data_IF_654107055812
#
_entry.id   IF_654107055812
#
_cell.length_a   1.000
_cell.length_b   1.000
_cell.length_c   1.000
_cell.angle_alpha   90.00
_cell.angle_beta   90.00
_cell.angle_gamma   90.00
#
_symmetry.space_group_name_H-M   'P 1'
#
loop_
_entity.id
_entity.type
_entity.pdbx_description
1 polymer ?
#
# COMPACT_ATOMS: atom_id res chain seq x y z
N UNK A 1 4.89 -23.12 -13.26
CA UNK A 1 3.55 -22.24 -13.47
C UNK A 1 4.38 -20.94 -14.23
N UNK A 2 5.49 -20.35 -14.47
CA UNK A 2 5.77 -19.12 -14.71
C UNK A 2 5.77 -19.68 -16.20
N UNK A 3 5.99 -20.76 -17.10
CA UNK A 3 6.02 -21.09 -18.29
C UNK A 3 4.86 -20.71 -18.97
N UNK A 4 3.52 -21.20 -18.00
CA UNK A 4 2.19 -20.65 -18.24
C UNK A 4 1.75 -19.41 -18.61
N UNK A 5 2.20 -18.72 -17.38
CA UNK A 5 1.83 -17.76 -17.40
C UNK A 5 2.62 -16.83 -18.45
N UNK A 6 3.41 -16.92 -18.92
CA UNK A 6 4.47 -16.60 -19.85
C UNK A 6 4.21 -16.86 -21.14
N UNK A 7 3.19 -18.05 -21.30
CA UNK A 7 2.64 -18.74 -22.56
C UNK A 7 1.33 -17.80 -23.06
N UNK A 8 0.35 -17.10 -21.72
CA UNK A 8 -0.61 -16.68 -21.57
C UNK A 8 -0.92 -15.58 -21.86
N UNK A 9 0.45 -14.52 -21.12
CA UNK A 9 0.70 -13.44 -21.68
C UNK A 9 0.92 -13.10 -23.10
N UNK A 10 1.99 -14.42 -24.09
CA UNK A 10 1.98 -14.36 -25.00
C UNK A 10 0.75 -14.51 -26.24
N UNK A 11 0.07 -15.47 -25.66
CA UNK A 11 -1.22 -15.91 -26.50
C UNK A 11 -1.79 -14.88 -26.08
N UNK A 12 -2.23 -13.64 -25.44
CA UNK A 12 -3.26 -12.79 -25.04
C UNK A 12 -2.85 -12.07 -26.14
N UNK A 13 -1.05 -11.31 -25.95
CA UNK A 13 -0.52 -10.30 -26.71
C UNK A 13 -0.70 -10.50 -28.70
N UNK A 14 -0.55 -12.22 -28.53
CA UNK A 14 -0.91 -12.35 -30.44
C UNK A 14 -2.03 -11.96 -30.84
N UNK A 15 -3.16 -12.36 -29.56
CA UNK A 15 -4.83 -11.98 -30.49
C UNK A 15 -5.29 -11.00 -30.41
N UNK A 16 -4.42 -9.90 -29.78
CA UNK A 16 -4.73 -8.52 -29.57
C UNK A 16 -3.97 -7.48 -30.59
N UNK A 17 -4.11 -6.96 -30.91
CA UNK A 17 -3.67 -5.71 -31.65
C UNK A 17 -3.33 -4.59 -29.76
N UNK A 18 -1.41 -4.81 -29.75
CA UNK A 18 -1.41 -4.16 -29.30
C UNK A 18 -1.49 -2.52 -29.08
N UNK A 19 -2.50 -2.15 -28.45
CA UNK A 19 -2.64 -0.43 -28.57
C UNK A 19 -1.90 0.60 -27.91
N UNK A 20 -0.53 -0.22 -27.14
CA UNK A 20 0.65 0.34 -26.72
C UNK A 20 1.35 -0.19 -26.20
N UNK A 21 2.35 -0.03 -25.50
CA UNK A 21 3.74 -0.49 -24.27
C UNK A 21 3.83 0.59 -23.74
N UNK A 22 3.07 0.79 -22.31
CA UNK A 22 4.12 2.04 -21.47
C UNK A 22 5.01 1.17 -20.36
N UNK A 23 6.04 2.71 -20.74
CA UNK A 23 6.98 1.93 -20.07
C UNK A 23 6.76 3.30 -18.53
N UNK A 24 7.41 2.67 -17.48
CA UNK A 24 7.14 3.57 -16.11
C UNK A 24 8.31 3.14 -15.09
N UNK A 25 8.89 3.46 -14.22
CA UNK A 25 9.57 3.20 -13.25
C UNK A 25 9.31 3.90 -12.41
N UNK A 26 10.54 3.47 -11.10
CA UNK A 26 10.70 4.27 -9.80
C UNK A 26 12.28 3.78 -9.81
N UNK A 27 13.15 5.03 -9.49
CA UNK A 27 14.21 5.14 -9.29
C UNK A 27 14.37 5.70 -7.60
N UNK A 28 14.73 5.08 -6.59
CA UNK A 28 15.07 5.33 -5.10
C UNK A 28 16.78 5.53 -5.05
N UNK A 29 17.26 6.75 -4.57
CA UNK A 29 18.53 6.85 -4.07
C UNK A 29 18.66 7.16 -2.65
N UNK A 30 19.45 6.84 -1.85
CA UNK A 30 19.34 7.31 -0.59
C UNK A 30 20.85 7.42 0.06
N UNK A 31 21.20 8.41 0.58
CA UNK A 31 22.84 8.74 0.93
C UNK A 31 22.29 9.03 2.79
N UNK A 32 22.70 7.84 4.03
CA UNK A 32 23.04 8.59 5.33
C UNK A 32 23.73 8.96 5.71
N UNK A 33 23.91 9.45 6.68
CA UNK A 33 25.08 10.00 7.17
C UNK A 33 26.24 9.65 7.88
N UNK A 34 26.40 8.59 7.77
CA UNK A 34 27.58 7.71 7.53
C UNK A 34 28.41 7.80 6.14
N UNK A 35 27.58 8.17 5.19
CA UNK A 35 28.14 8.38 3.55
C UNK A 35 28.02 7.74 2.89
N UNK A 36 27.72 6.12 3.41
CA UNK A 36 27.05 5.57 2.56
C UNK A 36 25.21 5.75 1.63
N UNK A 37 25.78 4.91 0.61
CA UNK A 37 24.72 5.53 -0.64
C UNK A 37 24.13 3.71 -1.51
N UNK A 38 22.83 4.34 -1.19
CA UNK A 38 22.22 3.01 -1.74
C UNK A 38 21.25 2.73 -3.11
N UNK A 39 20.85 2.48 -3.60
CA UNK A 39 20.10 2.77 -4.36
C UNK A 39 19.41 1.21 -5.00
N UNK A 40 18.15 1.84 -5.76
CA UNK A 40 17.15 0.90 -5.91
C UNK A 40 16.57 1.40 -7.25
N UNK A 41 16.31 0.88 -8.31
CA UNK A 41 15.42 0.92 -9.77
C UNK A 41 14.27 -0.28 -9.49
N UNK A 42 13.27 -0.10 -9.80
CA UNK A 42 11.78 -0.12 -10.29
C UNK A 42 11.47 0.04 -11.87
N UNK A 43 11.64 -1.11 -12.60
CA UNK A 43 10.58 -0.46 -13.81
C UNK A 43 9.80 -1.59 -13.62
N UNK A 44 8.79 -0.58 -15.03
CA UNK A 44 7.59 -1.50 -14.96
C UNK A 44 7.06 -1.76 -16.46
N UNK A 45 7.41 -2.22 -17.04
CA UNK A 45 6.13 -2.70 -18.39
C UNK A 45 4.75 -2.84 -18.42
N UNK A 46 3.99 -2.20 -19.54
CA UNK A 46 2.51 -2.91 -19.07
C UNK A 46 2.11 -2.44 -20.43
N UNK A 47 1.89 -4.10 -21.31
CA UNK A 47 0.82 -3.92 -22.71
C UNK A 47 -0.57 -4.00 -22.83
N UNK A 48 -1.21 -3.27 -22.89
CA UNK A 48 -2.45 -3.47 -22.76
C UNK A 48 -2.90 -3.59 -24.24
N UNK A 49 -4.14 -4.49 -24.31
CA UNK A 49 -4.83 -4.63 -25.32
C UNK A 49 -6.42 -5.07 -25.37
N UNK A 50 -7.06 -5.18 -25.89
CA UNK A 50 -8.67 -5.18 -26.37
C UNK A 50 -8.71 -6.40 -25.06
N UNK A 51 -8.16 -7.55 -24.78
CA UNK A 51 -8.08 -8.67 -24.02
C UNK A 51 -8.15 -8.31 -22.56
N UNK A 52 -7.18 -7.28 -22.48
CA UNK A 52 -6.50 -7.19 -21.13
C UNK A 52 -5.30 -6.61 -21.17
N UNK A 53 -4.27 -6.38 -20.16
CA UNK A 53 -3.46 -5.97 -19.91
C UNK A 53 -2.18 -7.22 -19.17
N UNK A 54 -0.88 -7.10 -19.39
CA UNK A 54 -0.03 -7.73 -19.24
C UNK A 54 0.88 -7.07 -18.60
N UNK A 55 1.42 -6.85 -17.61
CA UNK A 55 2.66 -6.00 -16.45
C UNK A 55 3.26 -6.74 -16.14
N UNK A 56 4.57 -6.80 -16.96
CA UNK A 56 6.09 -7.66 -15.90
C UNK A 56 6.89 -6.10 -15.31
N UNK A 57 7.52 -6.21 -14.36
CA UNK A 57 8.15 -5.44 -13.14
C UNK A 57 9.48 -6.10 -13.57
N UNK A 58 10.48 -5.40 -13.32
CA UNK A 58 11.86 -5.72 -12.77
C UNK A 58 12.45 -5.18 -12.07
N UNK A 59 13.53 -5.50 -11.52
CA UNK A 59 14.48 -5.14 -10.17
C UNK A 59 15.42 -4.14 -11.03
N UNK A 60 16.73 -3.75 -9.86
CA UNK A 60 17.41 -2.79 -10.17
C UNK A 60 18.63 -3.62 -11.04
N UNK A 61 18.49 -4.96 -11.41
CA UNK A 61 19.56 -6.26 -11.75
C UNK A 61 18.85 -6.56 -13.04
N UNK A 62 17.94 -6.27 -13.85
CA UNK A 62 16.69 -6.46 -14.44
C UNK A 62 16.06 -7.67 -14.78
N UNK A 63 15.87 -8.44 -13.39
CA UNK A 63 15.61 -9.77 -13.08
C UNK A 63 14.64 -9.68 -13.27
N UNK A 64 12.92 -10.19 -13.60
CA UNK A 64 11.36 -10.35 -13.68
C UNK A 64 11.38 -10.53 -11.51
N UNK A 65 10.94 -9.39 -11.23
CA UNK A 65 10.52 -9.47 -9.83
C UNK A 65 8.94 -10.18 -10.06
N UNK A 66 8.15 -9.18 -10.72
CA UNK A 66 6.69 -9.12 -10.68
C UNK A 66 6.37 -9.78 -12.53
N UNK A 67 5.26 -10.45 -12.24
CA UNK A 67 4.60 -10.79 -13.80
C UNK A 67 2.80 -11.19 -13.53
N UNK A 68 2.02 -10.59 -13.56
CA UNK A 68 0.90 -10.82 -14.30
C UNK A 68 -0.07 -10.24 -15.30
N UNK A 69 -1.29 -11.04 -15.52
CA UNK A 69 -2.07 -10.87 -16.33
C UNK A 69 -3.29 -10.19 -15.81
N UNK A 70 -3.89 -9.17 -16.42
CA UNK A 70 -5.42 -8.75 -15.72
C UNK A 70 -6.00 -8.58 -17.14
N UNK A 71 -7.75 -8.91 -16.50
CA UNK A 71 -8.58 -8.96 -17.91
C UNK A 71 -9.80 -8.95 -16.98
N UNK A 72 -10.86 -7.88 -18.05
CA UNK A 72 -12.29 -7.99 -17.28
C UNK A 72 -12.86 -8.64 -18.20
N UNK A 73 -13.86 -9.75 -17.57
CA UNK A 73 -14.82 -10.43 -18.78
C UNK A 73 -16.26 -10.31 -17.92
N UNK A 74 -17.11 -9.94 -18.77
CA UNK A 74 -18.18 -10.10 -18.43
C UNK A 74 -18.56 -9.23 -16.89
N UNK A 75 -17.81 -8.17 -16.68
CA UNK A 75 -17.98 -7.49 -15.24
C UNK A 75 -17.38 -8.19 -13.88
N UNK A 76 -16.63 -9.48 -14.50
CA UNK A 76 -15.64 -9.98 -13.34
C UNK A 76 -14.14 -9.97 -14.27
N UNK A 77 -13.45 -9.28 -12.98
CA UNK A 77 -12.07 -8.80 -12.81
C UNK A 77 -11.02 -10.12 -12.99
N UNK A 78 -9.90 -10.20 -13.78
CA UNK A 78 -9.44 -11.44 -13.87
C UNK A 78 -7.71 -11.07 -13.14
N UNK A 79 -7.12 -11.59 -12.52
CA UNK A 79 -5.64 -11.49 -12.10
C UNK A 79 -5.02 -12.73 -12.08
N UNK A 80 -3.74 -13.09 -12.74
CA UNK A 80 -3.41 -14.22 -12.82
C UNK A 80 -1.77 -13.91 -12.81
N UNK A 81 -0.79 -14.26 -11.99
CA UNK A 81 0.27 -14.19 -12.50
C UNK A 81 0.91 -14.16 -10.50
N UNK A 82 2.53 -13.80 -10.66
CA UNK A 82 3.68 -14.16 -9.67
C UNK A 82 3.94 -12.51 -8.98
N UNK A 83 3.76 -12.20 -7.87
CA UNK A 83 3.67 -11.24 -7.07
C UNK A 83 4.49 -11.19 -6.12
N UNK A 84 5.79 -10.55 -5.81
CA UNK A 84 6.68 -11.08 -4.47
C UNK A 84 7.02 -12.27 -4.47
N UNK A 85 7.16 -13.41 -5.52
CA UNK A 85 7.57 -14.47 -5.66
C UNK A 85 6.27 -15.64 -5.24
N UNK A 86 5.00 -14.77 -5.20
CA UNK A 86 3.77 -15.65 -4.91
C UNK A 86 3.12 -15.77 -5.98
N UNK A 87 3.03 -16.89 -7.00
CA UNK A 87 2.17 -17.07 -7.77
C UNK A 87 0.34 -17.33 -7.05
N UNK A 88 -0.59 -16.30 -7.79
CA UNK A 88 -1.92 -16.64 -7.35
C UNK A 88 -2.93 -16.09 -8.68
N UNK A 89 -4.31 -16.87 -9.09
CA UNK A 89 -4.75 -16.38 -9.69
C UNK A 89 -6.11 -15.81 -8.88
N UNK A 90 -6.83 -14.72 -9.27
CA UNK A 90 -8.08 -13.98 -8.82
C UNK A 90 -9.20 -13.58 -9.32
N UNK A 91 -10.06 -13.73 -9.09
CA UNK A 91 -11.18 -12.92 -9.74
C UNK A 91 -12.68 -11.74 -8.95
N UNK A 92 -12.13 -11.03 -9.22
CA UNK A 92 -13.08 -9.57 -8.32
C UNK A 92 -14.20 -9.23 -9.05
N UNK A 93 -15.46 -8.82 -8.21
CA UNK A 93 -16.67 -8.48 -9.08
C UNK A 93 -17.36 -7.85 -7.88
N UNK A 94 -18.32 -6.07 -8.98
CA UNK A 94 -19.02 -5.53 -7.74
C UNK A 94 -20.48 -5.76 -8.19
N UNK A 95 -21.34 -5.95 -7.07
CA UNK A 95 -22.39 -6.04 -7.50
C UNK A 95 -23.50 -4.71 -5.90
N UNK A 96 -24.08 -3.68 -7.03
CA UNK A 96 -24.34 -2.44 -5.94
C UNK A 96 -22.86 -2.29 -5.37
N UNK A 97 -23.26 -1.83 -3.88
CA UNK A 97 -22.53 -1.73 -2.99
C UNK A 97 -21.28 -2.38 -2.51
N UNK A 98 -20.75 -4.08 -2.58
CA UNK A 98 -20.71 -4.85 -2.36
C UNK A 98 -19.57 -5.05 -3.76
N UNK A 99 -18.47 -5.39 -3.09
CA UNK A 99 -17.25 -6.32 -4.01
C UNK A 99 -17.00 -7.48 -3.48
N UNK A 100 -16.83 -8.59 -3.96
CA UNK A 100 -16.15 -9.95 -3.79
C UNK A 100 -15.50 -10.57 -4.44
N UNK A 101 -14.46 -10.59 -4.20
CA UNK A 101 -12.95 -11.79 -4.72
C UNK A 101 -12.81 -12.88 -4.09
N UNK A 102 -12.13 -13.52 -5.12
CA UNK A 102 -11.76 -14.76 -4.79
C UNK A 102 -10.32 -14.68 -4.76
N UNK A 103 -9.83 -15.69 -4.23
CA UNK A 103 -8.19 -16.05 -4.64
C UNK A 103 -7.57 -17.27 -4.17
N UNK A 104 -6.79 -17.62 -5.23
CA UNK A 104 -5.97 -19.19 -4.97
C UNK A 104 -4.46 -18.48 -5.31
N UNK A 105 -3.98 -18.78 -3.93
CA UNK A 105 -2.60 -18.67 -4.24
C UNK A 105 -1.83 -20.24 -4.52
N UNK A 106 -0.69 -20.72 -5.22
CA UNK A 106 0.07 -21.63 -5.77
C UNK A 106 0.14 -22.36 -4.63
N UNK A 107 -0.37 -23.75 -4.22
CA UNK A 107 -0.29 -24.61 -2.99
C UNK A 107 -1.00 -24.01 -1.44
N UNK A 108 -1.73 -22.88 -2.03
CA UNK A 108 -2.48 -22.24 -0.68
C UNK A 108 -4.20 -23.23 -1.08
N UNK A 109 -4.78 -22.73 0.04
CA UNK A 109 -6.18 -22.62 0.01
C UNK A 109 -6.74 -21.66 -0.86
N UNK A 110 -8.11 -21.76 -1.08
CA UNK A 110 -8.75 -20.75 -2.18
C UNK A 110 -9.51 -19.95 -0.76
N UNK A 111 -9.36 -18.54 -0.86
CA UNK A 111 -9.75 -17.29 -0.12
C UNK A 111 -10.70 -16.67 -0.65
N UNK A 112 -11.46 -15.70 0.27
CA UNK A 112 -12.99 -15.18 -0.72
C UNK A 112 -12.99 -13.52 0.43
N UNK A 113 -12.83 -12.69 -0.26
CA UNK A 113 -12.09 -11.08 0.35
C UNK A 113 -13.88 -10.51 -0.08
N UNK A 114 -14.44 -10.11 0.99
CA UNK A 114 -15.49 -9.47 0.23
C UNK A 114 -15.39 -7.54 1.53
N UNK A 115 -15.88 -6.82 0.50
CA UNK A 115 -16.05 -5.16 0.83
C UNK A 115 -17.31 -4.64 0.53
N UNK A 116 -17.79 -4.13 1.02
CA UNK A 116 -18.58 -2.74 0.93
C UNK A 116 -19.03 -1.95 1.58
N UNK A 117 -19.64 -0.73 1.14
CA UNK A 117 -19.87 0.75 1.78
C UNK A 117 -21.26 1.35 2.14
N UNK A 118 -21.40 1.31 3.38
CA UNK A 118 -23.31 1.31 3.67
C UNK A 118 -23.29 2.61 4.31
N UNK A 119 -24.26 3.13 4.30
CA UNK A 119 -24.50 3.96 4.57
C UNK A 119 -22.54 5.22 5.09
N UNK A 120 -22.12 4.89 4.56
CA UNK A 120 -20.90 5.97 4.47
C UNK A 120 -19.64 5.49 5.45
N UNK A 121 -20.16 4.03 5.88
CA UNK A 121 -18.82 3.05 6.82
C UNK A 121 -18.88 1.57 6.01
N UNK A 122 -17.59 2.07 5.49
CA UNK A 122 -16.98 0.69 4.49
C UNK A 122 -16.33 -0.33 5.72
N UNK A 123 -16.92 -1.21 5.19
CA UNK A 123 -16.26 -2.68 5.72
C UNK A 123 -15.96 -3.30 4.64
N UNK A 124 -14.87 -4.43 5.45
CA UNK A 124 -14.41 -5.48 4.48
C UNK A 124 -13.65 -6.68 5.35
N UNK A 125 -13.49 -7.50 4.86
CA UNK A 125 -13.08 -9.29 5.50
C UNK A 125 -12.13 -9.54 4.24
N UNK A 126 -11.46 -9.78 4.39
CA UNK A 126 -9.74 -10.41 3.41
C UNK A 126 -9.88 -11.91 4.37
N UNK A 127 -9.49 -12.71 3.02
CA UNK A 127 -9.41 -14.02 3.86
C UNK A 127 -10.35 -14.77 4.35
N UNK A 128 -11.67 -14.38 4.21
CA UNK A 128 -12.85 -15.82 5.41
C UNK A 128 -12.19 -16.94 5.37
N UNK A 129 -11.83 -17.32 4.60
CA UNK A 129 -11.79 -18.93 4.56
C UNK A 129 -10.61 -19.57 5.49
N UNK A 130 -9.25 -18.97 5.42
CA UNK A 130 -7.96 -18.44 5.62
C UNK A 130 -8.20 -18.64 7.50
N UNK A 131 -7.01 -19.50 8.22
CA UNK A 131 -7.10 -19.39 9.49
C UNK A 131 -5.88 -17.95 9.95
N UNK A 132 -6.18 -17.45 8.53
CA UNK A 132 -5.51 -16.19 8.93
C UNK A 132 -6.26 -14.86 7.92
N UNK A 133 -7.10 -14.11 8.27
CA UNK A 133 -7.80 -13.23 8.40
C UNK A 133 -7.70 -11.81 8.59
N UNK A 134 -8.31 -11.24 7.91
CA UNK A 134 -8.57 -9.32 8.41
C UNK A 134 -9.92 -9.06 8.19
N UNK A 135 -9.89 -8.60 9.34
CA UNK A 135 -11.50 -7.51 9.42
C UNK A 135 -11.71 -6.03 9.12
N UNK A 136 -11.86 -5.24 8.34
CA UNK A 136 -11.92 -3.88 8.67
C UNK A 136 -12.85 -2.93 8.53
N UNK A 137 -12.99 -1.81 9.12
CA UNK A 137 -13.95 -0.93 9.22
C UNK A 137 -13.73 0.15 9.04
N UNK A 138 -14.04 1.22 8.20
CA UNK A 138 -13.75 2.78 8.30
C UNK A 138 -15.23 3.74 8.10
N UNK A 139 -14.56 4.59 8.57
CA UNK A 139 -15.86 5.77 8.50
C UNK A 139 -15.39 7.43 8.30
N UNK A 140 -16.31 8.02 7.74
CA UNK A 140 -15.65 9.34 7.44
C UNK A 140 -16.65 10.26 7.62
N UNK A 141 -16.46 11.03 8.45
CA UNK A 141 -17.79 12.48 8.83
C UNK A 141 -16.58 13.77 8.91
N UNK A 142 -17.31 14.92 8.20
CA UNK A 142 -16.91 15.74 8.76
C UNK A 142 -15.39 16.12 8.52
N UNK A 143 -15.00 15.35 7.44
CA UNK A 143 -13.18 15.20 7.40
C UNK A 143 -12.68 14.53 8.27
N UNK A 144 -13.08 13.79 9.43
CA UNK A 144 -12.50 12.86 10.04
C UNK A 144 -12.47 11.71 9.54
N UNK A 145 -11.93 10.93 9.54
CA UNK A 145 -11.98 8.88 9.46
C UNK A 145 -11.24 8.75 10.74
N UNK A 146 -11.79 7.66 10.85
CA UNK A 146 -11.60 6.39 11.95
C UNK A 146 -11.74 5.43 11.24
N UNK A 147 -10.80 4.56 11.03
CA UNK A 147 -10.64 3.43 10.99
C UNK A 147 -10.39 2.27 12.26
N UNK A 148 -10.86 0.90 11.69
CA UNK A 148 -10.81 -0.08 13.25
C UNK A 148 -10.06 -1.05 12.05
N UNK A 149 -8.91 -1.99 12.42
CA UNK A 149 -8.47 -3.18 11.58
C UNK A 149 -8.10 -4.04 12.87
N UNK A 150 -8.92 -5.54 12.47
CA UNK A 150 -8.51 -7.11 13.40
C UNK A 150 -8.02 -7.81 12.39
N UNK A 151 -6.84 -8.12 12.49
CA UNK A 151 -5.83 -9.09 12.03
C UNK A 151 -5.84 -10.24 13.02
N UNK A 152 -6.14 -11.56 12.16
CA UNK A 152 -5.77 -12.61 12.76
C UNK A 152 -4.96 -13.81 12.23
N UNK A 153 -4.20 -14.18 13.10
CA UNK A 153 -3.21 -15.23 12.29
C UNK A 153 -2.86 -16.71 13.75
N UNK A 154 -4.23 -17.86 13.26
CA UNK A 154 -4.15 -18.90 14.12
C UNK A 154 -4.83 -18.39 15.19
N UNK A 155 -3.69 -18.47 16.81
CA UNK A 155 -4.52 -17.76 18.02
C UNK A 155 -4.13 -16.47 18.40
N UNK A 156 -2.73 -15.95 17.22
CA UNK A 156 -2.76 -14.41 17.50
C UNK A 156 -3.79 -13.30 16.66
N UNK A 157 -4.16 -12.78 17.52
CA UNK A 157 -4.94 -11.27 17.30
C UNK A 157 -4.10 -10.00 17.62
N UNK A 158 -4.35 -9.30 16.22
CA UNK A 158 -3.99 -7.83 16.03
C UNK A 158 -4.98 -6.93 15.97
N UNK A 159 -5.21 -5.64 16.84
CA UNK A 159 -6.42 -4.78 16.67
C UNK A 159 -5.32 -3.48 16.40
N UNK A 160 -5.60 -2.83 15.22
CA UNK A 160 -5.20 -1.41 14.98
C UNK A 160 -6.62 -0.51 15.17
N UNK A 161 -6.10 0.67 15.64
CA UNK A 161 -7.26 1.78 15.09
C UNK A 161 -6.55 3.09 14.77
N UNK A 162 -7.00 3.71 13.61
CA UNK A 162 -6.47 4.60 13.18
C UNK A 162 -7.49 6.13 13.28
N UNK A 163 -7.13 6.94 13.18
CA UNK A 163 -7.58 8.65 12.93
C UNK A 163 -6.90 9.66 12.35
N UNK A 164 -7.82 9.65 11.20
CA UNK A 164 -6.77 11.15 10.48
C UNK A 164 -7.93 12.26 10.62
N UNK A 165 -7.37 13.29 9.97
CA UNK A 165 -8.21 14.07 9.62
C UNK A 165 -6.72 15.46 8.90
N UNK A 166 -7.89 16.35 8.01
CA UNK A 166 -6.82 17.67 7.93
C UNK A 166 -7.91 18.47 8.10
N UNK A 167 -6.95 19.40 8.40
CA UNK A 167 -7.28 20.70 8.71
C UNK A 167 -6.93 22.01 8.29
N UNK A 168 -7.80 23.04 7.72
CA UNK A 168 -7.59 24.35 7.70
C UNK A 168 -7.32 23.83 5.82
N UNK A 169 -7.62 23.04 5.04
CA UNK A 169 -7.65 22.71 3.79
C UNK A 169 -8.45 23.82 3.13
N UNK A 170 -7.85 24.06 2.21
CA UNK A 170 -8.54 24.90 1.22
C UNK A 170 -9.29 24.01 -0.65
N UNK A 171 -10.12 24.58 -0.70
CA UNK A 171 -10.73 24.02 -1.99
C UNK A 171 -11.34 24.75 -2.84
N UNK A 172 -10.20 25.09 -4.33
CA UNK A 172 -10.28 25.78 -5.59
C UNK A 172 -11.69 25.88 -5.96
N UNK A 173 -11.75 26.34 -7.09
CA UNK A 173 -13.34 26.33 -7.84
C UNK A 173 -13.54 25.43 -8.34
N UNK A 174 -12.21 24.00 -9.27
CA UNK A 174 -12.49 23.56 -9.75
C UNK A 174 -12.08 22.17 -8.87
N UNK A 175 -12.68 22.15 -7.17
CA UNK A 175 -12.89 20.93 -6.62
C UNK A 175 -11.32 20.54 -6.44
N UNK A 176 -10.12 20.92 -6.25
CA UNK A 176 -9.29 20.31 -6.10
C UNK A 176 -8.75 20.92 -4.53
N UNK A 177 -8.62 20.13 -3.64
CA UNK A 177 -8.24 20.43 -2.64
C UNK A 177 -6.30 20.63 -2.18
N UNK A 178 -6.07 22.01 -1.87
CA UNK A 178 -4.82 22.30 -1.37
C UNK A 178 -5.07 22.60 0.20
N UNK A 179 -3.52 22.47 0.27
CA UNK A 179 -2.80 23.25 1.92
C UNK A 179 -3.52 22.30 3.12
N UNK A 180 -3.95 22.67 3.83
CA UNK A 180 -3.81 22.05 5.55
C UNK A 180 -3.33 21.30 6.13
N UNK A 181 -3.45 20.96 7.57
CA UNK A 181 -2.82 20.10 8.48
C UNK A 181 -2.87 18.54 8.64
N UNK A 182 -2.33 17.97 7.83
CA UNK A 182 -2.65 17.01 7.93
C UNK A 182 -2.27 15.65 9.60
N UNK A 183 -3.12 15.30 10.15
CA UNK A 183 -3.12 14.91 11.39
C UNK A 183 -3.40 13.42 11.62
N UNK A 184 -2.56 12.43 11.88
CA UNK A 184 -2.68 11.43 12.22
C UNK A 184 -2.44 10.71 13.40
N UNK A 185 -3.13 9.91 13.60
CA UNK A 185 -2.98 9.02 15.28
C UNK A 185 -3.15 7.50 14.99
N UNK A 186 -2.57 6.76 15.36
CA UNK A 186 -2.59 5.32 15.26
C UNK A 186 -2.07 4.56 16.13
N UNK A 187 -3.24 3.50 16.60
CA UNK A 187 -2.65 2.14 17.77
C UNK A 187 -2.91 1.22 17.29
N UNK A 188 -1.74 0.31 17.63
CA UNK A 188 -2.08 -1.27 17.23
C UNK A 188 -1.75 -1.83 18.34
N UNK A 189 -2.35 -3.00 18.91
CA UNK A 189 -2.43 -3.60 19.94
C UNK A 189 -2.24 -5.25 19.95
N UNK A 190 -1.01 -6.40 20.09
CA UNK A 190 -1.52 -7.31 19.72
C UNK A 190 -2.48 -8.36 20.92
N UNK A 191 -2.94 -8.59 20.58
CA UNK A 191 -3.81 -9.33 21.95
C UNK A 191 -3.88 -11.19 21.44
N UNK A 192 -3.38 -11.72 22.26
CA UNK A 192 -3.29 -13.17 22.74
C UNK A 192 -4.85 -13.30 23.67
N UNK A 193 -5.28 -14.83 23.04
CA UNK A 193 -6.66 -15.06 23.09
C UNK A 193 -6.98 -14.40 24.63
N UNK A 194 -6.50 -14.29 25.47
CA UNK A 194 -6.70 -14.46 27.31
C UNK A 194 -5.87 -13.34 27.13
N UNK A 195 -4.88 -12.14 26.78
CA UNK A 195 -4.48 -10.92 27.34
C UNK A 195 -3.81 -9.67 26.60
N UNK A 196 -4.69 -8.53 26.53
CA UNK A 196 -4.06 -7.87 26.03
C UNK A 196 -2.98 -6.94 26.46
N UNK A 197 -2.01 -7.77 25.90
CA UNK A 197 -0.48 -7.24 25.42
C UNK A 197 -0.52 -5.47 25.28
N UNK A 198 0.73 -4.69 25.63
CA UNK A 198 0.87 -3.71 25.36
C UNK A 198 0.73 -2.94 24.26
N UNK A 199 0.48 -1.72 23.45
CA UNK A 199 0.30 -1.78 22.48
C UNK A 199 1.06 -0.36 22.24
N UNK A 200 1.81 -0.64 20.64
CA UNK A 200 2.00 0.73 20.30
C UNK A 200 1.58 1.91 19.95
N UNK A 201 1.76 3.01 19.95
CA UNK A 201 1.29 4.21 19.48
C UNK A 201 1.94 5.03 18.47
N UNK A 202 1.56 5.61 17.56
CA UNK A 202 1.95 6.19 16.58
C UNK A 202 0.68 7.83 16.45
N UNK A 203 2.02 8.91 15.63
CA UNK A 203 0.97 9.71 15.16
C UNK A 203 2.01 10.48 14.59
N UNK A 204 1.56 11.38 13.53
CA UNK A 204 1.85 12.30 12.85
C UNK A 204 1.59 13.49 12.42
N UNK A 205 1.99 14.47 12.26
CA UNK A 205 1.66 16.18 12.05
C UNK A 205 2.17 16.29 10.30
N UNK A 206 1.76 16.69 9.18
CA UNK A 206 2.39 17.09 8.10
C UNK A 206 1.77 18.11 7.44
N UNK A 207 2.34 19.15 6.59
CA UNK A 207 1.72 20.14 6.17
C UNK A 207 2.45 20.82 5.05
N UNK A 208 2.49 21.26 3.94
CA UNK A 208 2.91 22.11 2.76
C UNK A 208 3.30 23.21 3.34
N UNK A 209 4.39 23.96 3.12
CA UNK A 209 5.33 25.37 3.57
C UNK A 209 5.24 26.06 2.30
N UNK A 210 5.02 26.40 1.44
CA UNK A 210 5.43 26.87 0.10
C UNK A 210 6.33 26.98 -0.57
N UNK A 211 7.38 27.26 -1.05
CA UNK A 211 9.06 27.22 -1.17
C UNK A 211 9.41 25.43 -0.69
N UNK A 212 9.14 25.52 0.75
CA UNK A 212 9.91 24.38 1.49
C UNK A 212 9.28 23.01 0.72
N UNK A 213 8.12 22.85 0.55
CA UNK A 213 7.87 21.49 0.30
C UNK A 213 6.87 21.01 1.33
N UNK A 214 6.52 19.51 1.30
CA UNK A 214 5.77 19.04 2.53
C UNK A 214 6.83 18.79 3.83
N UNK A 215 6.79 19.52 4.86
CA UNK A 215 7.16 19.22 6.00
C UNK A 215 6.25 18.22 7.22
N UNK A 216 6.48 16.73 7.53
CA UNK A 216 6.24 15.88 8.36
C UNK A 216 7.02 15.68 9.64
N UNK A 217 6.29 15.54 10.83
CA UNK A 217 6.68 14.98 12.31
C UNK A 217 6.26 13.90 12.22
N UNK A 218 6.63 13.26 13.11
CA UNK A 218 5.97 11.58 13.49
C UNK A 218 6.89 11.11 14.72
N UNK A 219 5.98 10.56 15.38
CA UNK A 219 6.64 10.11 16.76
C UNK A 219 6.10 8.68 16.92
N UNK A 220 6.62 7.43 17.41
CA UNK A 220 6.41 6.26 17.55
C UNK A 220 6.18 5.63 18.59
N UNK A 221 5.84 5.47 19.63
CA UNK A 221 6.11 4.73 20.69
C UNK A 221 5.58 3.13 20.81
N UNK A 222 6.68 2.21 20.35
CA UNK A 222 6.51 0.89 20.83
C UNK A 222 5.84 -0.29 21.84
N UNK A 223 5.51 -1.14 22.22
CA UNK A 223 5.17 -2.35 23.02
C UNK A 223 6.19 -2.00 24.30
N UNK A 224 7.83 -2.15 23.78
CA UNK A 224 8.70 -2.03 24.32
C UNK A 224 9.14 -1.16 24.59
N UNK A 225 8.14 0.32 24.78
CA UNK A 225 8.85 1.44 25.43
C UNK A 225 9.19 2.32 24.39
N UNK A 226 10.06 1.70 23.40
CA UNK A 226 10.55 2.03 22.23
C UNK A 226 10.37 4.03 21.75
N UNK A 227 11.08 4.50 21.96
CA UNK A 227 9.96 5.89 21.39
C UNK A 227 11.10 6.46 20.22
N UNK A 228 10.34 6.40 18.88
CA UNK A 228 10.71 6.89 18.10
C UNK A 228 10.42 7.94 17.00
N UNK A 229 11.23 9.23 17.09
CA UNK A 229 11.05 10.70 16.42
C UNK A 229 11.83 11.06 15.00
N UNK A 230 10.85 11.16 14.06
CA UNK A 230 10.86 11.55 12.56
C UNK A 230 10.76 13.02 12.23
N UNK A 231 11.47 13.25 11.63
CA UNK A 231 11.74 15.20 11.51
C UNK A 231 11.51 14.85 9.81
N UNK A 232 10.89 15.21 9.01
CA UNK A 232 10.85 15.06 7.39
C UNK A 232 10.73 15.94 6.75
N UNK A 233 11.34 16.58 5.75
CA UNK A 233 11.30 17.71 4.30
C UNK A 233 11.30 16.98 3.42
N UNK A 234 10.03 17.23 2.54
CA UNK A 234 10.13 16.82 1.07
C UNK A 234 10.12 18.18 0.26
N UNK A 235 11.16 18.06 -1.00
CA UNK A 235 10.55 19.11 -1.82
C UNK A 235 10.94 18.53 -3.25
N UNK A 236 9.88 18.34 -4.51
CA UNK A 236 10.23 18.05 -5.40
C UNK A 236 10.21 16.14 -5.06
N UNK A 237 11.70 15.77 -6.03
CA UNK A 237 12.19 14.68 -5.90
C UNK A 237 13.18 14.01 -4.32
N UNK A 238 13.31 15.09 -3.59
CA UNK A 238 14.42 15.11 -2.52
C UNK A 238 13.15 15.16 -1.45
N UNK A 239 13.76 14.21 -0.33
CA UNK A 239 13.27 13.67 1.05
C UNK A 239 14.36 14.43 2.09
N UNK A 240 15.15 15.08 2.97
CA UNK A 240 15.63 14.90 4.60
C UNK A 240 14.98 14.64 4.99
N UNK A 241 15.26 13.41 6.18
CA UNK A 241 14.61 13.32 7.10
C UNK A 241 15.88 12.79 8.25
N UNK A 242 15.43 13.41 9.66
CA UNK A 242 16.19 13.32 10.43
C UNK A 242 15.52 12.11 11.80
N UNK A 243 15.83 11.02 12.10
CA UNK A 243 15.67 9.82 12.62
C UNK A 243 16.14 10.00 13.94
N UNK A 244 15.46 9.62 15.05
CA UNK A 244 15.79 9.36 16.40
C UNK A 244 15.41 7.88 17.19
N UNK A 245 15.81 7.09 17.71
CA UNK A 245 15.14 5.75 17.77
C UNK A 245 15.66 5.61 19.49
N UNK A 246 15.06 5.83 20.62
CA UNK A 246 15.16 5.31 21.75
C UNK A 246 15.81 6.59 22.41
N UNK A 247 17.25 5.83 22.71
CA UNK A 247 18.31 6.96 23.46
C UNK A 247 19.37 7.06 22.86
N UNK A 248 19.80 6.68 21.20
CA UNK A 248 20.51 6.80 20.08
C UNK A 248 20.85 8.34 19.75
N UNK A 249 22.00 8.33 19.72
CA UNK A 249 22.08 9.31 18.56
C UNK A 249 21.14 9.85 17.44
N UNK A 250 20.16 11.01 17.26
CA UNK A 250 19.46 10.87 15.95
C UNK A 250 20.57 10.76 14.71
N UNK A 251 20.31 10.13 13.61
CA UNK A 251 20.42 10.08 11.77
C UNK A 251 20.01 11.01 11.32
N UNK A 252 20.77 11.32 10.00
CA UNK A 252 20.09 12.02 8.91
C UNK A 252 20.12 11.65 7.93
N UNK A 253 19.66 11.25 7.07
CA UNK A 253 18.83 10.52 5.18
C UNK A 253 19.01 11.76 4.33
N UNK A 254 19.57 11.44 3.23
CA UNK A 254 18.95 12.30 2.30
C UNK A 254 18.48 11.02 0.54
N UNK A 255 16.89 11.42 0.64
CA UNK A 255 15.97 10.39 -0.57
C UNK A 255 16.34 11.07 -1.40
N UNK A 256 16.36 10.28 -2.02
CA UNK A 256 15.78 11.18 -3.84
C UNK A 256 15.07 9.95 -4.83
N UNK A 257 13.76 10.41 -5.13
CA UNK A 257 12.81 9.45 -5.81
C UNK A 257 12.48 10.41 -6.88
N UNK A 258 12.54 9.62 -8.64
CA UNK A 258 12.23 10.03 -9.84
C UNK A 258 11.13 8.60 -10.63
N UNK A 259 10.72 9.18 -10.47
CA UNK A 259 9.52 8.39 -11.24
C UNK A 259 9.37 8.82 -12.44
N UNK A 260 8.88 7.71 -13.83
CA UNK A 260 9.57 8.32 -15.42
C UNK A 260 8.10 7.44 -15.80
#
# INVERSE_FOLDING_TARGET
MKTFIAALAAFLMSTASIAGVALSGKYTGTLDDSGVYTQDLVTTLVGASAAGNVTVTFDKDLAVDDMFVESTIAGIDFKLGEVDDVTSIGATTTVGPVTVGVNQVSGGSVTFDVDGTFAGVTVGVDDITSAARETSASYEVAGLTIGAEHAKSGDDHQVQLDVSTVLGQSVDADGVASGGITITLDHNQNADRDEFEDGSWGGSVSTAIGALGTVKAEGHLTDADVKTYELSVTQGIFTAAWEKVGSADGSLSLKAVVEF
#
